data_IF_417234473413
#
_entry.id   IF_417234473413
#
_cell.length_a   1.000
_cell.length_b   1.000
_cell.length_c   1.000
_cell.angle_alpha   90.00
_cell.angle_beta   90.00
_cell.angle_gamma   90.00
#
_symmetry.space_group_name_H-M   'P 1'
#
loop_
_entity.id
_entity.type
_entity.pdbx_description
1 polymer ?
#
# COMPACT_ATOMS: atom_id res chain seq x y z
N UNK A 1 -19.00 -8.76 -5.14
CA UNK A 1 -20.04 -7.49 -5.50
C UNK A 1 -21.03 -8.06 -6.09
N UNK A 2 -22.13 -7.55 -6.34
CA UNK A 2 -22.97 -7.89 -7.27
C UNK A 2 -22.73 -6.76 -8.36
N UNK A 3 -23.63 -7.31 -9.70
CA UNK A 3 -22.71 -6.65 -10.76
C UNK A 3 -23.44 -5.46 -11.15
N UNK A 4 -24.49 -4.99 -10.10
CA UNK A 4 -25.23 -3.96 -9.95
C UNK A 4 -24.43 -2.65 -9.14
N UNK A 5 -23.75 -3.64 -8.27
CA UNK A 5 -23.44 -2.32 -7.25
C UNK A 5 -22.31 -0.97 -7.66
N UNK A 6 -21.21 -2.10 -8.63
CA UNK A 6 -20.68 -0.72 -9.29
C UNK A 6 -21.50 0.58 -9.93
N UNK A 7 -22.49 0.17 -10.50
CA UNK A 7 -22.89 1.27 -11.18
C UNK A 7 -24.06 2.21 -10.31
N UNK A 8 -24.44 1.83 -9.34
CA UNK A 8 -24.89 2.20 -7.81
C UNK A 8 -23.48 3.11 -7.63
N UNK A 9 -22.57 2.77 -7.26
CA UNK A 9 -21.34 3.31 -6.56
C UNK A 9 -21.03 4.91 -7.80
N UNK A 10 -21.11 4.47 -9.09
CA UNK A 10 -20.20 5.35 -10.22
C UNK A 10 -21.60 6.39 -10.20
N UNK A 11 -23.16 6.35 -9.87
CA UNK A 11 -24.18 6.95 -9.74
C UNK A 11 -24.07 7.78 -8.86
N UNK A 12 -23.51 7.13 -7.94
CA UNK A 12 -23.69 8.11 -6.03
C UNK A 12 -22.17 9.28 -6.28
N UNK A 13 -21.42 9.05 -7.44
CA UNK A 13 -20.05 10.05 -7.69
C UNK A 13 -18.99 9.37 -7.32
N UNK A 14 -18.85 8.40 -6.98
CA UNK A 14 -17.59 7.39 -6.26
C UNK A 14 -16.93 7.40 -7.86
N UNK A 15 -15.66 7.96 -7.98
CA UNK A 15 -14.64 7.53 -9.61
C UNK A 15 -13.91 6.81 -9.20
N UNK A 16 -13.28 6.33 -7.94
CA UNK A 16 -11.65 5.02 -8.32
C UNK A 16 -12.58 4.16 -7.34
N UNK A 17 -12.49 3.23 -7.59
CA UNK A 17 -12.19 1.35 -6.60
C UNK A 17 -10.98 1.01 -6.63
N UNK A 18 -10.98 0.20 -5.55
CA UNK A 18 -9.76 -0.78 -5.06
C UNK A 18 -10.25 -2.09 -4.76
N UNK A 19 -10.01 -2.91 -5.16
CA UNK A 19 -10.79 -4.21 -5.40
C UNK A 19 -9.45 -5.22 -4.43
N UNK A 20 -9.74 -5.83 -3.53
CA UNK A 20 -9.24 -6.80 -2.62
C UNK A 20 -9.35 -7.91 -3.50
N UNK A 21 -8.17 -8.40 -4.41
CA UNK A 21 -8.40 -9.34 -5.74
C UNK A 21 -7.05 -10.68 -4.62
N UNK A 22 -6.24 -9.48 -4.29
CA UNK A 22 -5.32 -10.79 -3.66
C UNK A 22 -4.11 -11.87 -4.21
N UNK A 23 -4.99 -12.64 -4.52
CA UNK A 23 -4.53 -13.89 -5.82
C UNK A 23 -5.42 -13.98 -7.29
N UNK A 24 -4.73 -14.47 -8.06
CA UNK A 24 -5.69 -15.09 -9.15
C UNK A 24 -5.17 -16.72 -9.25
N UNK A 25 -5.00 -17.32 -8.23
CA UNK A 25 -4.81 -19.09 -7.83
C UNK A 25 -6.24 -19.05 -7.06
N UNK A 26 -7.32 -20.12 -7.38
CA UNK A 26 -7.85 -20.40 -6.19
C UNK A 26 -6.92 -21.01 -5.07
N UNK A 27 -6.11 -21.91 -5.26
CA UNK A 27 -5.58 -22.42 -4.26
C UNK A 27 -4.80 -21.51 -2.67
N UNK A 28 -4.64 -20.37 -3.57
CA UNK A 28 -3.83 -19.10 -2.73
C UNK A 28 -4.64 -18.17 -1.82
N UNK A 29 -5.79 -18.25 -2.80
CA UNK A 29 -7.47 -17.53 -2.04
C UNK A 29 -7.66 -18.18 -1.09
N UNK A 30 -8.34 -19.60 -1.13
CA UNK A 30 -8.67 -20.37 -0.51
C UNK A 30 -7.90 -20.61 1.00
N UNK A 31 -6.39 -20.63 0.42
CA UNK A 31 -5.34 -20.10 2.01
C UNK A 31 -5.69 -18.69 3.01
N UNK A 32 -5.97 -18.13 2.35
CA UNK A 32 -6.25 -16.22 2.43
C UNK A 32 -7.46 -16.72 3.38
N UNK A 33 -9.06 -17.88 3.22
CA UNK A 33 -9.90 -17.81 3.67
C UNK A 33 -10.98 -16.82 2.84
N UNK A 34 -10.75 -16.31 1.50
CA UNK A 34 -10.76 -15.39 0.38
C UNK A 34 -12.28 -16.10 0.22
N UNK A 35 -13.84 -15.66 0.73
CA UNK A 35 -14.67 -16.27 -0.10
C UNK A 35 -14.74 -16.12 -1.50
N UNK A 36 -14.30 -15.30 -2.39
CA UNK A 36 -14.28 -15.47 -3.84
C UNK A 36 -13.51 -16.37 -4.88
N UNK A 37 -13.20 -16.57 -5.72
CA UNK A 37 -12.50 -17.41 -6.92
C UNK A 37 -12.10 -16.05 -7.38
N UNK A 38 -10.86 -16.44 -8.34
CA UNK A 38 -9.79 -15.75 -9.22
C UNK A 38 -10.52 -15.45 -10.29
N UNK A 39 -11.68 -16.01 -10.85
CA UNK A 39 -12.74 -15.72 -12.00
C UNK A 39 -13.61 -14.88 -11.96
N UNK A 40 -14.32 -14.74 -10.12
CA UNK A 40 -15.05 -13.82 -9.63
C UNK A 40 -14.23 -12.18 -9.69
N UNK A 41 -13.35 -12.13 -9.28
CA UNK A 41 -12.29 -11.02 -9.04
C UNK A 41 -12.53 -10.60 -10.64
N UNK A 42 -11.94 -11.20 -11.25
CA UNK A 42 -11.83 -10.74 -12.54
C UNK A 42 -13.20 -10.10 -13.09
N UNK A 43 -14.20 -11.05 -12.96
CA UNK A 43 -15.96 -10.71 -13.49
C UNK A 43 -15.98 -9.24 -12.54
N UNK A 44 -15.28 -9.02 -11.76
CA UNK A 44 -15.51 -8.12 -10.73
C UNK A 44 -15.64 -6.55 -11.19
N UNK A 45 -14.23 -6.63 -11.78
CA UNK A 45 -13.10 -6.02 -12.43
C UNK A 45 -13.63 -5.52 -13.51
N UNK A 46 -13.67 -6.35 -14.53
CA UNK A 46 -14.35 -6.21 -15.56
C UNK A 46 -15.82 -5.12 -15.57
N UNK A 47 -16.44 -5.87 -14.42
CA UNK A 47 -17.96 -5.41 -14.35
C UNK A 47 -17.92 -3.79 -13.54
N UNK A 48 -17.01 -3.37 -12.99
CA UNK A 48 -16.19 -2.02 -12.50
C UNK A 48 -16.00 -1.20 -13.99
N UNK A 49 -15.70 -2.01 -14.96
CA UNK A 49 -14.64 -1.32 -16.14
C UNK A 49 -16.43 -0.72 -17.03
N UNK A 50 -17.05 -1.82 -17.13
CA UNK A 50 -18.31 -1.24 -17.39
C UNK A 50 -19.61 -0.49 -17.24
N UNK A 51 -19.26 -0.60 -15.53
CA UNK A 51 -19.70 0.61 -15.26
C UNK A 51 -19.04 2.18 -15.16
N UNK A 52 -18.19 2.07 -16.01
CA UNK A 52 -17.81 3.64 -16.08
C UNK A 52 -16.51 3.97 -15.37
N UNK A 53 -16.22 3.11 -14.60
CA UNK A 53 -14.88 3.32 -13.74
C UNK A 53 -13.42 3.30 -14.58
N UNK A 54 -12.58 4.49 -14.52
CA UNK A 54 -11.11 4.59 -15.45
C UNK A 54 -10.50 4.56 -14.26
N UNK A 55 -10.68 4.85 -13.22
CA UNK A 55 -9.68 4.64 -12.10
C UNK A 55 -9.88 3.27 -11.31
N UNK A 56 -8.99 1.97 -11.43
CA UNK A 56 -9.39 0.88 -10.68
C UNK A 56 -8.33 0.41 -10.16
N UNK A 57 -8.06 -0.43 -8.99
CA UNK A 57 -7.21 -0.79 -8.49
C UNK A 57 -7.28 -2.11 -8.13
N UNK A 58 -6.40 -2.73 -8.02
CA UNK A 58 -6.12 -4.55 -7.38
C UNK A 58 -5.07 -4.25 -6.22
N UNK A 59 -5.63 -4.88 -5.53
CA UNK A 59 -4.86 -5.40 -4.29
C UNK A 59 -4.42 -6.79 -4.88
N UNK A 60 -2.81 -6.72 -4.70
CA UNK A 60 -2.02 -8.09 -4.52
C UNK A 60 -1.40 -8.53 -3.32
N UNK A 61 -1.56 -9.33 -2.92
CA UNK A 61 -0.45 -10.51 -1.81
C UNK A 61 0.70 -10.86 -1.90
N UNK A 62 1.94 -10.60 -1.68
CA UNK A 62 2.59 -11.15 -1.85
C UNK A 62 3.43 -12.21 -0.70
N UNK A 63 4.24 -12.91 -1.03
CA UNK A 63 4.87 -13.90 0.00
C UNK A 63 3.77 -15.08 1.10
N UNK A 64 2.67 -15.05 0.01
CA UNK A 64 1.62 -16.00 0.56
C UNK A 64 2.07 -17.43 0.77
N UNK A 65 1.62 -18.14 1.77
CA UNK A 65 1.93 -19.59 2.15
C UNK A 65 2.31 -20.44 1.42
N UNK A 66 3.47 -20.75 0.83
CA UNK A 66 3.99 -21.64 -0.28
C UNK A 66 3.99 -21.08 -1.81
N UNK A 67 3.97 -19.88 -1.70
CA UNK A 67 3.85 -19.12 -2.73
C UNK A 67 4.77 -19.81 -3.86
N UNK A 68 5.28 -19.62 -4.86
CA UNK A 68 6.25 -19.70 -5.93
C UNK A 68 6.37 -18.57 -6.65
N UNK A 69 7.51 -18.18 -6.86
CA UNK A 69 7.89 -17.12 -8.35
C UNK A 69 7.12 -17.41 -9.16
N UNK A 70 6.74 -18.76 -9.76
CA UNK A 70 6.03 -19.21 -11.34
C UNK A 70 4.42 -18.73 -11.15
N UNK A 71 3.88 -18.99 -9.84
CA UNK A 71 3.09 -18.54 -9.71
C UNK A 71 2.46 -16.75 -9.13
N UNK A 72 3.41 -16.15 -8.88
CA UNK A 72 3.26 -15.01 -8.64
C UNK A 72 3.72 -14.19 -10.07
N UNK A 73 4.52 -14.77 -10.66
CA UNK A 73 4.37 -14.51 -12.73
C UNK A 73 3.11 -14.69 -13.05
N UNK A 74 2.99 -16.12 -12.94
CA UNK A 74 1.21 -16.18 -13.94
C UNK A 74 0.19 -15.05 -12.96
N UNK A 75 -0.22 -14.81 -11.53
CA UNK A 75 -1.13 -13.97 -11.60
C UNK A 75 -0.88 -12.98 -11.87
N UNK A 76 0.71 -12.04 -11.83
CA UNK A 76 0.97 -10.60 -12.00
C UNK A 76 0.27 -11.01 -14.18
N UNK A 77 0.86 -11.72 -14.73
CA UNK A 77 0.70 -11.49 -16.09
C UNK A 77 -0.67 -11.38 -16.03
N UNK A 78 -1.17 -12.05 -15.73
CA UNK A 78 -2.98 -11.80 -15.64
C UNK A 78 -3.55 -10.53 -14.96
N UNK A 79 -3.07 -10.24 -14.24
CA UNK A 79 -3.60 -9.12 -13.81
C UNK A 79 -3.25 -7.99 -14.66
N UNK A 80 -2.24 -7.67 -15.17
CA UNK A 80 -1.87 -6.67 -16.09
C UNK A 80 -2.85 -6.34 -16.87
N UNK A 81 -3.41 -7.67 -17.45
CA UNK A 81 -4.28 -7.59 -18.67
C UNK A 81 -5.54 -6.94 -18.27
N UNK A 82 -6.15 -6.96 -17.19
CA UNK A 82 -7.35 -6.38 -16.78
C UNK A 82 -7.33 -4.67 -16.87
N UNK A 83 -8.67 -4.22 -17.31
CA UNK A 83 -8.61 -3.16 -17.19
C UNK A 83 -8.08 -2.28 -15.87
N UNK A 84 -7.19 -2.32 -15.18
CA UNK A 84 -6.93 -1.56 -13.92
C UNK A 84 -5.82 -0.82 -14.71
N UNK A 85 -5.62 0.42 -13.51
CA UNK A 85 -4.88 1.87 -13.28
C UNK A 85 -3.55 1.54 -12.47
N UNK A 86 -3.83 0.81 -11.20
CA UNK A 86 -3.06 0.94 -10.29
C UNK A 86 -3.55 -0.38 -9.81
N UNK A 87 -2.13 -0.90 -8.92
CA UNK A 87 -1.86 -2.29 -8.25
C UNK A 87 -1.54 -1.62 -6.90
N UNK A 88 -1.86 -2.64 -5.89
CA UNK A 88 -1.08 -2.46 -4.74
C UNK A 88 -0.85 -3.70 -4.20
N UNK A 89 0.53 -3.39 -3.65
CA UNK A 89 1.38 -4.78 -4.11
C UNK A 89 2.07 -5.05 -2.04
N UNK A 90 1.32 -6.26 -1.51
CA UNK A 90 1.45 -5.96 -0.28
C UNK A 90 2.19 -7.56 0.20
N UNK A 91 3.83 -7.67 0.87
CA UNK A 91 4.22 -8.55 1.33
C UNK A 91 2.85 -9.15 3.26
N UNK A 92 2.82 -10.20 3.00
CA UNK A 92 1.92 -10.70 3.68
C UNK A 92 2.43 -10.51 5.35
N UNK A 93 2.02 -10.22 5.91
CA UNK A 93 2.41 -9.99 7.50
C UNK A 93 1.68 -11.10 8.34
N UNK A 94 1.58 -11.68 8.83
CA UNK A 94 1.22 -12.56 10.03
C UNK A 94 1.19 -11.60 11.74
N UNK A 95 0.11 -10.84 11.96
CA UNK A 95 0.17 -10.12 12.94
C UNK A 95 -0.87 -11.05 14.26
N UNK A 96 0.08 -10.96 15.31
CA UNK A 96 -0.34 -11.29 16.42
C UNK A 96 -1.94 -11.10 16.77
N UNK A 97 -2.39 -12.47 17.45
CA UNK A 97 -4.08 -12.07 17.72
C UNK A 97 -4.70 -11.95 16.37
N UNK A 98 -4.62 -12.62 15.28
CA UNK A 98 -5.03 -13.42 14.13
C UNK A 98 -5.15 -14.51 14.04
N UNK A 99 -6.76 -14.48 13.06
CA UNK A 99 -6.70 -16.18 12.86
C UNK A 99 -5.02 -16.94 12.08
N UNK A 100 -4.47 -16.05 11.33
CA UNK A 100 -3.29 -16.36 10.96
C UNK A 100 -2.23 -16.99 11.44
N UNK A 101 -2.07 -16.10 12.83
CA UNK A 101 -0.97 -16.32 13.70
C UNK A 101 -1.46 -17.83 14.64
N UNK A 102 -2.74 -18.07 14.78
CA UNK A 102 -3.68 -18.73 15.68
C UNK A 102 -3.29 -19.98 14.65
N UNK A 103 -3.31 -20.43 13.49
CA UNK A 103 -3.53 -21.06 12.77
C UNK A 103 -1.67 -21.39 12.18
N UNK A 104 -0.75 -20.76 12.50
CA UNK A 104 0.62 -21.08 12.54
C UNK A 104 0.88 -20.60 11.10
N UNK A 105 -0.06 -19.85 10.50
CA UNK A 105 0.55 -19.60 9.10
C UNK A 105 1.69 -19.35 8.59
N UNK A 106 2.36 -18.65 9.35
CA UNK A 106 3.54 -17.71 9.60
C UNK A 106 4.77 -19.28 8.85
N UNK A 107 4.62 -20.42 9.51
CA UNK A 107 5.45 -21.58 8.88
C UNK A 107 5.60 -22.11 7.81
N UNK A 108 4.38 -21.47 6.90
CA UNK A 108 4.13 -22.04 5.65
C UNK A 108 4.70 -21.05 4.42
N UNK A 109 4.57 -19.51 4.88
CA UNK A 109 5.31 -18.39 4.02
C UNK A 109 7.00 -19.04 3.93
N UNK A 110 7.29 -18.34 3.06
CA UNK A 110 8.39 -18.09 2.65
C UNK A 110 9.27 -17.53 3.61
N UNK A 111 10.50 -17.59 3.63
CA UNK A 111 11.67 -16.70 4.34
C UNK A 111 11.86 -15.29 3.71
N UNK A 112 11.94 -14.65 4.68
CA UNK A 112 12.95 -13.03 3.90
C UNK A 112 13.56 -12.98 3.17
N UNK A 113 14.47 -14.07 2.87
CA UNK A 113 15.22 -13.81 1.33
C UNK A 113 14.30 -14.20 0.06
N UNK A 114 13.25 -14.80 -0.07
CA UNK A 114 12.61 -15.63 -1.07
C UNK A 114 11.59 -14.57 -0.85
N UNK A 115 10.78 -13.60 0.24
CA UNK A 115 9.99 -12.76 0.39
C UNK A 115 10.59 -11.74 -0.39
N UNK A 116 11.65 -11.62 -0.04
CA UNK A 116 12.01 -10.20 -0.87
C UNK A 116 12.34 -10.22 -2.21
N UNK A 117 12.98 -11.65 -2.88
CA UNK A 117 12.83 -12.08 -4.32
C UNK A 117 11.60 -11.75 -4.77
N UNK A 118 10.69 -12.24 -4.02
CA UNK A 118 8.89 -12.07 -5.00
C UNK A 118 8.74 -11.01 -4.56
N UNK A 119 8.54 -9.91 -3.81
CA UNK A 119 8.98 -8.34 -3.99
C UNK A 119 9.73 -8.14 -5.35
N UNK A 120 10.81 -8.17 -5.21
CA UNK A 120 11.77 -7.25 -6.48
C UNK A 120 11.04 -8.08 -7.73
N UNK A 121 10.87 -9.42 -7.78
CA UNK A 121 9.85 -9.86 -8.84
C UNK A 121 9.21 -8.65 -9.91
N UNK A 122 7.92 -8.77 -8.36
CA UNK A 122 6.74 -7.89 -8.57
C UNK A 122 7.08 -6.88 -9.19
N UNK A 123 7.77 -5.73 -8.40
CA UNK A 123 8.25 -4.40 -8.70
C UNK A 123 9.08 -4.45 -10.41
N UNK A 124 9.72 -5.46 -10.90
CA UNK A 124 9.83 -5.60 -12.20
C UNK A 124 8.84 -5.87 -13.05
N UNK A 125 7.96 -6.67 -13.27
CA UNK A 125 7.03 -7.20 -13.91
C UNK A 125 6.01 -6.00 -14.20
N UNK A 126 5.75 -5.34 -12.83
CA UNK A 126 4.18 -4.32 -12.78
C UNK A 126 5.19 -3.48 -13.65
N UNK A 127 6.51 -3.36 -13.33
CA UNK A 127 6.93 -2.09 -14.27
C UNK A 127 7.54 -2.19 -15.66
N UNK A 128 7.49 -3.19 -16.10
CA UNK A 128 7.47 -4.04 -17.37
C UNK A 128 6.05 -3.68 -18.20
N UNK A 129 5.30 -3.99 -17.12
CA UNK A 129 3.44 -3.49 -17.24
C UNK A 129 3.06 -2.06 -17.75
N UNK A 130 3.94 -1.25 -17.70
CA UNK A 130 3.91 0.29 -17.00
C UNK A 130 3.00 0.86 -15.75
N UNK A 131 3.10 -0.37 -15.38
CA UNK A 131 2.80 0.05 -13.61
C UNK A 131 4.42 0.53 -12.71
N UNK A 132 4.38 2.02 -13.05
CA UNK A 132 5.66 2.73 -12.38
C UNK A 132 5.41 2.60 -10.42
N UNK A 133 6.13 1.95 -10.03
CA UNK A 133 6.08 2.14 -8.53
C UNK A 133 6.59 3.18 -8.13
N UNK A 134 5.53 4.51 -7.12
CA UNK A 134 5.43 5.49 -6.96
C UNK A 134 5.83 5.60 -5.18
N UNK A 135 5.28 4.42 -4.27
CA UNK A 135 5.58 4.38 -2.96
C UNK A 135 6.04 2.99 -3.04
N UNK A 136 6.69 2.34 -1.42
CA UNK A 136 6.77 1.36 -0.72
C UNK A 136 6.04 0.04 -1.36
N UNK A 137 4.59 0.21 -1.40
CA UNK A 137 3.41 -1.32 -1.41
C UNK A 137 2.29 -0.64 -2.73
N UNK A 138 2.75 0.80 -3.86
CA UNK A 138 1.88 1.16 -4.80
C UNK A 138 2.11 1.63 -6.20
N UNK A 139 1.90 0.81 -7.22
CA UNK A 139 2.63 0.66 -8.31
C UNK A 139 1.10 1.48 -9.25
N UNK A 140 1.44 2.13 -10.24
CA UNK A 140 0.02 3.06 -10.88
C UNK A 140 0.72 3.22 -12.61
N UNK A 141 -0.06 3.17 -13.07
CA UNK A 141 0.32 3.91 -14.51
C UNK A 141 0.20 5.00 -14.29
N UNK A 142 0.86 6.07 -14.92
CA UNK A 142 1.06 7.93 -15.17
C UNK A 142 -0.04 8.39 -14.67
N UNK A 143 -0.40 9.58 -13.93
CA UNK A 143 -1.41 10.08 -13.42
C UNK A 143 -2.41 9.26 -12.49
N UNK A 144 -2.48 8.21 -12.43
CA UNK A 144 -3.42 7.32 -10.93
C UNK A 144 -2.95 6.85 -9.85
N UNK A 145 -1.86 7.51 -9.18
CA UNK A 145 -1.22 7.75 -8.25
C UNK A 145 -2.73 7.61 -7.29
N UNK A 146 -2.61 7.05 -6.02
CA UNK A 146 -3.34 7.39 -4.90
C UNK A 146 -3.25 9.01 -4.17
N UNK A 147 -3.88 9.71 -4.70
CA UNK A 147 -3.92 10.96 -4.34
C UNK A 147 -4.04 11.09 -2.74
N UNK A 148 -5.21 10.09 -2.43
CA UNK A 148 -4.87 10.19 -0.87
C UNK A 148 -4.41 9.69 0.05
N UNK A 149 -3.42 8.81 -0.22
CA UNK A 149 -2.36 7.75 0.32
C UNK A 149 -0.85 8.96 0.16
N UNK A 150 -0.87 9.24 -0.83
CA UNK A 150 0.03 10.56 -0.80
C UNK A 150 0.03 11.47 -0.09
N UNK A 151 -1.22 11.91 0.61
CA UNK A 151 -1.06 12.91 0.98
C UNK A 151 -0.66 12.62 2.95
N UNK A 152 -0.77 11.65 2.98
CA UNK A 152 0.24 11.11 4.26
C UNK A 152 1.52 10.96 4.27
N UNK A 153 2.13 10.73 2.93
CA UNK A 153 3.30 10.61 3.17
C UNK A 153 3.71 11.95 2.49
N UNK A 154 3.33 12.77 2.22
CA UNK A 154 3.48 14.20 2.20
C UNK A 154 3.45 15.18 3.65
N UNK A 155 2.51 14.19 4.77
CA UNK A 155 2.22 14.70 5.58
C UNK A 155 1.40 15.95 5.41
N UNK A 156 0.43 16.20 4.43
CA UNK A 156 -0.50 16.97 4.19
C UNK A 156 -2.05 16.81 5.15
N UNK A 157 -2.39 18.17 5.02
CA UNK A 157 -3.72 18.13 6.28
C UNK A 157 -4.73 16.98 5.94
N UNK A 158 -5.50 16.48 6.63
CA UNK A 158 -6.86 15.23 5.97
C UNK A 158 -7.84 15.38 7.25
N UNK A 159 -8.95 14.98 6.80
CA UNK A 159 -9.71 14.89 8.05
C UNK A 159 -10.67 13.38 7.78
N UNK A 160 -10.78 12.22 8.94
CA UNK A 160 -11.32 11.30 8.45
C UNK A 160 -12.63 11.36 9.01
N UNK A 161 -13.74 10.47 8.31
CA UNK A 161 -14.91 10.71 9.25
C UNK A 161 -15.37 9.45 9.46
N UNK A 162 -15.68 9.07 10.34
CA UNK A 162 -16.51 7.81 11.31
C UNK A 162 -15.94 7.28 12.34
N UNK A 163 -15.94 6.36 12.79
CA UNK A 163 -16.05 5.66 14.05
C UNK A 163 -14.56 4.89 13.50
N UNK A 164 -13.53 4.78 14.62
CA UNK A 164 -11.99 4.71 14.32
C UNK A 164 -11.26 5.98 13.57
N UNK A 165 -11.89 6.69 12.76
CA UNK A 165 -11.08 7.89 11.62
C UNK A 165 -10.24 8.65 12.05
N UNK A 166 -8.79 8.33 11.45
CA UNK A 166 -8.13 9.60 12.11
C UNK A 166 -7.61 10.80 11.22
N UNK A 167 -7.49 11.95 11.94
CA UNK A 167 -7.38 13.20 11.26
C UNK A 167 -5.86 14.11 11.60
N UNK A 168 -5.29 15.01 10.93
CA UNK A 168 -4.67 15.56 10.61
C UNK A 168 -4.52 17.07 10.29
N UNK A 169 -5.08 17.89 11.11
CA UNK A 169 -5.60 19.16 10.95
C UNK A 169 -5.34 19.72 12.02
N UNK A 170 -5.27 21.61 11.64
CA UNK A 170 -4.81 21.93 12.47
C UNK A 170 -3.59 22.12 13.64
N UNK A 171 -2.64 21.37 13.02
CA UNK A 171 -1.13 20.89 13.49
C UNK A 171 -1.79 19.98 14.52
N UNK A 172 -2.61 19.04 14.99
CA UNK A 172 -3.06 18.55 15.60
C UNK A 172 -3.44 16.61 14.50
N UNK A 173 -3.25 15.70 15.45
CA UNK A 173 -3.40 14.07 14.92
C UNK A 173 -4.47 14.07 16.03
N UNK A 174 -5.77 13.77 15.66
CA UNK A 174 -6.81 13.00 16.39
C UNK A 174 -7.76 12.25 16.03
N UNK A 175 -7.97 11.79 16.38
CA UNK A 175 -9.30 10.39 16.22
C UNK A 175 -10.75 10.34 16.85
N UNK A 176 -11.56 9.68 15.89
CA UNK A 176 -12.96 9.44 16.42
C UNK A 176 -12.94 8.04 17.30
N UNK A 177 -13.10 8.21 18.63
CA UNK A 177 -13.45 6.49 19.50
C UNK A 177 -14.14 5.44 18.42
N UNK A 178 -13.74 4.17 18.48
CA UNK A 178 -13.89 3.11 17.55
C UNK A 178 -15.29 2.66 17.65
N UNK A 179 -16.10 3.04 18.99
CA UNK A 179 -17.53 2.84 19.35
C UNK A 179 -18.64 3.22 18.23
N UNK A 180 -19.21 2.32 17.25
CA UNK A 180 -20.27 2.41 16.45
C UNK A 180 -21.12 3.33 16.91
N UNK A 181 -21.83 2.30 18.48
CA UNK A 181 -22.68 2.52 19.38
C UNK A 181 -23.18 4.49 19.47
N UNK A 182 -21.68 5.04 19.83
CA UNK A 182 -21.83 6.40 20.36
C UNK A 182 -21.50 7.08 19.13
N UNK A 183 -20.79 6.80 18.34
CA UNK A 183 -20.99 7.20 17.05
C UNK A 183 -22.47 7.59 16.55
N UNK A 184 -23.38 6.64 16.36
CA UNK A 184 -24.53 7.00 15.52
C UNK A 184 -25.37 8.28 16.84
N UNK A 185 -25.25 7.81 18.40
CA UNK A 185 -26.38 8.26 19.10
C UNK A 185 -25.68 9.80 19.26
N UNK A 186 -24.43 9.87 19.02
CA UNK A 186 -23.96 11.67 18.99
C UNK A 186 -24.07 12.70 18.37
N UNK A 187 -24.44 13.67 18.22
CA UNK A 187 -24.74 14.98 16.88
C UNK A 187 -23.44 15.50 16.57
N UNK A 188 -22.65 15.20 17.92
CA UNK A 188 -21.32 16.25 17.55
C UNK A 188 -20.45 14.67 17.87
N UNK A 189 -19.46 14.27 17.28
CA UNK A 189 -18.18 13.30 17.63
C UNK A 189 -17.30 13.66 18.58
N UNK A 190 -17.17 13.04 19.58
CA UNK A 190 -15.77 13.05 20.47
C UNK A 190 -14.76 12.45 19.56
N UNK A 191 -13.68 13.61 20.04
CA UNK A 191 -12.28 13.03 18.97
C UNK A 191 -11.52 13.56 20.50
N UNK A 192 -10.27 12.11 20.23
CA UNK A 192 -8.98 12.27 21.35
C UNK A 192 -8.03 12.71 20.45
N UNK A 193 -7.02 13.10 20.71
CA UNK A 193 -5.92 14.03 20.69
C UNK A 193 -4.77 12.49 20.45
N UNK A 194 -4.22 12.59 19.28
CA UNK A 194 -3.12 11.21 19.30
C UNK A 194 -1.74 11.67 19.58
N UNK A 195 -1.56 13.30 18.51
CA UNK A 195 -0.14 13.64 18.67
C UNK A 195 -0.66 15.51 18.54
N UNK A 196 -0.12 16.02 19.21
CA UNK A 196 -0.27 17.11 19.53
C UNK A 196 0.71 18.55 18.64
N UNK A 197 1.71 17.36 18.19
CA UNK A 197 2.95 18.20 17.37
C UNK A 197 3.10 17.05 16.12
N UNK A 198 2.15 16.83 15.34
CA UNK A 198 2.26 16.20 14.32
C UNK A 198 3.27 16.84 13.10
N UNK A 199 3.77 15.56 12.21
CA UNK A 199 4.65 15.94 11.26
C UNK A 199 6.01 16.94 11.27
N UNK A 200 6.15 16.34 12.57
CA UNK A 200 7.48 16.99 12.58
C UNK A 200 8.79 16.77 11.75
N UNK A 201 9.87 17.23 11.60
CA UNK A 201 10.99 17.25 10.61
C UNK A 201 11.74 15.58 10.57
N UNK A 202 11.64 14.72 11.84
CA UNK A 202 11.69 13.41 11.58
C UNK A 202 10.97 12.48 11.17
N UNK A 203 9.12 12.82 11.00
CA UNK A 203 8.27 12.22 10.22
C UNK A 203 7.80 12.44 9.07
N UNK A 204 8.30 13.59 8.97
CA UNK A 204 8.49 13.95 6.88
C UNK A 204 9.18 13.19 6.52
N UNK A 205 10.64 13.09 7.31
CA UNK A 205 11.84 12.05 6.68
C UNK A 205 11.23 11.02 6.11
N UNK A 206 10.59 10.23 7.80
CA UNK A 206 10.46 9.31 7.87
C UNK A 206 9.12 8.66 6.46
N UNK A 207 7.64 9.67 6.38
CA UNK A 207 6.93 8.97 5.70
C UNK A 207 7.35 9.63 3.95
N UNK A 208 7.98 10.72 3.86
CA UNK A 208 8.58 10.82 2.55
C UNK A 208 9.92 9.95 1.98
N UNK A 209 10.62 9.26 3.31
CA UNK A 209 11.21 8.23 2.29
C UNK A 209 10.21 7.13 1.88
N UNK A 210 9.13 7.10 2.08
CA UNK A 210 8.23 5.90 1.25
C UNK A 210 7.87 5.44 0.06
N UNK A 211 8.42 7.48 -0.59
CA UNK A 211 7.73 7.78 -1.46
C UNK A 211 8.99 7.33 -2.58
N UNK A 212 9.08 7.09 -4.03
CA UNK A 212 9.81 6.53 -4.81
C UNK A 212 10.85 8.12 -5.19
N UNK A 213 10.36 9.17 -4.76
CA UNK A 213 10.95 10.40 -5.16
C UNK A 213 11.43 11.35 -4.10
N UNK A 214 11.48 10.21 -2.69
CA UNK A 214 12.22 10.33 -1.62
C UNK A 214 11.95 11.99 -1.20
N UNK A 215 13.44 12.20 -0.78
CA UNK A 215 13.06 13.41 0.38
C UNK A 215 14.44 14.35 -0.23
N UNK A 216 14.44 16.07 0.11
CA UNK A 216 15.48 16.69 -0.44
C UNK A 216 16.25 15.97 0.28
N UNK A 217 17.75 15.98 -0.78
CA UNK A 217 18.98 15.66 0.26
C UNK A 217 19.50 16.75 1.33
N UNK A 218 19.29 17.74 1.49
CA UNK A 218 19.72 18.94 2.53
C UNK A 218 18.71 18.58 3.76
N UNK A 219 17.79 17.95 4.26
CA UNK A 219 17.19 16.81 5.01
C UNK A 219 18.04 15.83 5.73
N UNK A 220 18.90 15.32 4.69
CA UNK A 220 19.95 14.39 5.60
C UNK A 220 21.46 15.13 5.54
N UNK A 221 21.51 16.72 5.63
CA UNK A 221 22.84 16.98 5.54
C UNK A 221 23.28 16.60 6.82
N UNK A 222 23.17 16.54 7.86
CA UNK A 222 23.97 15.72 9.02
C UNK A 222 24.06 14.50 8.96
N UNK A 223 23.55 13.97 8.58
CA UNK A 223 23.79 12.41 8.23
C UNK A 223 24.43 12.03 6.61
N UNK A 224 24.71 12.63 6.01
CA UNK A 224 25.45 12.91 4.34
C UNK A 224 26.36 11.84 4.52
N UNK A 225 27.09 11.53 5.43
CA UNK A 225 28.31 9.94 5.49
C UNK A 225 27.45 8.78 5.38
N UNK A 226 26.20 8.59 6.44
CA UNK A 226 25.26 7.30 5.85
C UNK A 226 24.77 7.37 4.74
N UNK A 227 23.99 8.45 4.27
CA UNK A 227 23.19 8.05 3.23
C UNK A 227 24.35 8.11 2.10
N UNK A 228 25.11 8.89 1.76
CA UNK A 228 26.35 7.89 0.62
C UNK A 228 26.92 6.61 0.72
N UNK A 229 27.51 6.28 1.85
CA UNK A 229 27.25 5.07 1.79
C UNK A 229 25.94 3.89 1.97
N UNK A 230 25.02 4.36 1.90
CA UNK A 230 23.99 3.61 1.55
C UNK A 230 23.73 3.55 -0.21
N UNK A 231 23.68 5.05 -0.49
CA UNK A 231 24.03 5.18 -2.29
C UNK A 231 24.94 4.25 -2.65
N UNK A 232 26.03 4.37 -2.02
CA UNK A 232 27.20 2.76 -2.67
C UNK A 232 26.97 1.34 -2.91
N UNK A 233 26.11 0.84 -1.75
CA UNK A 233 25.41 -0.22 -1.13
C UNK A 233 24.49 -0.75 -2.21
N UNK A 234 23.99 0.43 -2.81
CA UNK A 234 22.70 0.20 -3.94
C UNK A 234 20.90 0.55 -2.99
N UNK A 235 21.22 0.57 -2.00
CA UNK A 235 19.61 0.91 -1.59
C UNK A 235 19.49 2.53 -1.14
N UNK A 236 19.77 3.34 -1.11
CA UNK A 236 19.34 4.62 -1.75
C UNK A 236 20.19 4.77 -3.08
N UNK A 237 19.24 6.07 -3.56
CA UNK A 237 19.56 6.63 -4.95
C UNK A 237 19.64 8.21 -5.25
N UNK A 238 20.20 8.60 -5.87
CA UNK A 238 19.67 10.05 -5.95
C UNK A 238 18.62 10.24 -7.21
N UNK A 239 17.77 11.05 -6.83
CA UNK A 239 16.86 11.17 -7.46
C UNK A 239 16.95 12.81 -8.13
N UNK A 240 17.39 13.21 -9.39
CA UNK A 240 17.64 14.92 -8.75
C UNK A 240 18.40 15.64 -7.75
N UNK A 241 17.79 16.43 -7.08
CA UNK A 241 18.54 16.97 -5.72
C UNK A 241 18.16 16.42 -4.70
N UNK A 242 17.12 15.18 -4.35
CA UNK A 242 16.37 14.24 -3.82
C UNK A 242 17.25 13.18 -3.75
N UNK A 243 17.04 12.35 -2.31
CA UNK A 243 17.53 10.99 -2.04
C UNK A 243 16.56 10.11 -1.75
N UNK A 244 16.30 9.08 -2.80
CA UNK A 244 15.41 8.00 -2.49
C UNK A 244 15.78 7.02 -1.77
N UNK A 245 15.34 5.36 -1.31
CA UNK A 245 15.02 4.19 -1.18
C UNK A 245 14.72 3.62 -3.13
N UNK A 246 16.25 2.58 -3.08
CA UNK A 246 16.24 1.57 -4.16
C UNK A 246 14.92 0.47 -4.10
N UNK A 247 14.39 -0.42 -4.95
CA UNK A 247 13.78 -1.36 -4.21
C UNK A 247 14.21 -1.76 -3.38
N UNK A 248 15.17 -2.55 -3.55
CA UNK A 248 16.35 -3.14 -2.73
C UNK A 248 16.45 -2.26 -0.91
N UNK A 249 16.51 -1.13 -1.15
CA UNK A 249 16.18 -0.26 -0.23
C UNK A 249 14.88 -0.12 0.47
N UNK A 250 14.01 -0.45 -0.04
CA UNK A 250 12.42 -0.51 0.72
C UNK A 250 12.29 -2.16 1.82
N UNK A 251 13.33 -3.10 1.49
CA UNK A 251 13.11 -4.00 1.92
C UNK A 251 13.59 -4.08 3.37
N UNK A 252 14.86 -3.15 3.75
CA UNK A 252 15.47 -2.79 4.60
C UNK A 252 15.64 -1.62 5.49
N UNK A 253 14.61 -0.50 5.17
CA UNK A 253 13.96 0.26 5.02
C UNK A 253 14.18 1.09 6.58
N UNK A 254 13.50 0.01 7.58
CA UNK A 254 13.34 0.21 8.80
C UNK A 254 15.10 0.61 9.69
N UNK A 255 15.72 0.03 8.98
CA UNK A 255 17.19 -0.57 9.27
C UNK A 255 18.00 0.82 9.35
N UNK A 256 17.73 1.11 8.54
CA UNK A 256 18.41 2.80 7.16
C UNK A 256 17.90 3.95 8.13
N UNK A 257 16.29 3.67 8.22
CA UNK A 257 15.71 4.84 8.90
C UNK A 257 16.14 5.22 9.99
N UNK A 258 16.29 4.10 10.89
CA UNK A 258 16.66 4.07 12.58
C UNK A 258 18.38 5.20 12.45
N UNK A 259 18.99 4.95 11.14
CA UNK A 259 20.40 5.55 11.34
C UNK A 259 20.12 6.58 10.51
N UNK A 260 19.00 6.84 9.95
CA UNK A 260 19.11 8.59 9.10
C UNK A 260 18.19 9.56 9.90
N UNK A 261 17.27 8.86 10.86
CA UNK A 261 16.81 9.68 11.88
C UNK A 261 17.92 10.03 12.82
#
# INVERSE_FOLDING_TARGET
MTPEQPRELRHAGINRLSLGVQSLSDAQLKRLGRLHTAQEAVETVYAAAEAGFRNLSCDLMLALPEQTADELEQTISRLVQLPITHVSAYLLKVEQGTPFAVQHVAECCPDDDTAADLYLQAVEQLGAAGFLQYEISNFAKAGFESRHNCKYWHCEPYLGIGPSAHSCWNGKRFFVPSAVSDFLEQPVQPVETEDETPCTPEEKLLLGMRLTEGVPASWLAEKQAAAERYCKLGFLQKVGERIAFTPKGFLVSNTILAELI
#
